data_IF_754077266647
#
_entry.id   IF_754077266647
#
_cell.length_a   1.000
_cell.length_b   1.000
_cell.length_c   1.000
_cell.angle_alpha   90.00
_cell.angle_beta   90.00
_cell.angle_gamma   90.00
#
_symmetry.space_group_name_H-M   'P 1'
#
loop_
_entity.id
_entity.type
_entity.pdbx_description
1 polymer ?
#
# COMPACT_ATOMS: atom_id res chain seq x y z
N UNK A 1 -1.96 -42.37 -42.49
CA UNK A 1 -1.76 -42.01 -41.17
C UNK A 1 -1.18 -41.15 -40.28
N UNK A 2 -0.15 -40.85 -40.47
CA UNK A 2 1.18 -39.61 -40.09
C UNK A 2 0.08 -38.49 -40.16
N UNK A 3 -0.08 -37.94 -41.32
CA UNK A 3 -0.80 -37.11 -41.97
C UNK A 3 -2.12 -36.65 -40.93
N UNK A 4 -3.00 -37.47 -40.94
CA UNK A 4 -4.08 -37.33 -40.07
C UNK A 4 -4.05 -37.05 -38.80
N UNK A 5 -2.94 -37.48 -37.98
CA UNK A 5 -2.61 -37.93 -36.55
C UNK A 5 -2.15 -36.39 -36.19
N UNK A 6 -1.12 -35.86 -37.40
CA UNK A 6 -0.95 -34.28 -37.08
C UNK A 6 -2.24 -33.08 -37.30
N UNK A 7 -2.63 -33.71 -38.62
CA UNK A 7 -4.08 -32.70 -38.49
C UNK A 7 -5.25 -32.86 -36.92
N UNK A 8 -5.09 -33.71 -36.67
CA UNK A 8 -6.03 -34.13 -35.52
C UNK A 8 -5.54 -33.39 -34.61
N UNK A 9 -4.29 -33.30 -34.15
CA UNK A 9 -3.36 -33.18 -32.68
C UNK A 9 -3.64 -31.43 -33.22
N UNK A 10 -3.31 -30.85 -34.19
CA UNK A 10 -3.15 -29.23 -34.12
C UNK A 10 -4.88 -28.99 -34.09
N UNK A 11 -5.76 -29.75 -34.69
CA UNK A 11 -7.18 -29.12 -34.37
C UNK A 11 -7.59 -29.32 -32.76
N UNK A 12 -6.92 -30.48 -32.11
CA UNK A 12 -7.40 -30.97 -30.83
C UNK A 12 -6.52 -29.69 -29.15
N UNK A 13 -5.66 -29.24 -30.26
CA UNK A 13 -4.58 -28.09 -29.74
C UNK A 13 -5.33 -26.63 -30.12
N UNK A 14 -5.87 -26.36 -31.12
CA UNK A 14 -6.95 -25.01 -31.42
C UNK A 14 -8.10 -25.24 -30.66
N UNK A 15 -8.82 -26.02 -30.57
CA UNK A 15 -9.90 -26.34 -29.73
C UNK A 15 -9.38 -25.73 -28.57
N UNK A 16 -8.80 -25.85 -27.94
CA UNK A 16 -8.43 -25.83 -26.23
C UNK A 16 -7.77 -24.45 -26.51
N UNK A 17 -7.82 -23.64 -27.09
CA UNK A 17 -7.17 -22.27 -27.45
C UNK A 17 -8.51 -21.40 -27.68
N UNK A 18 -9.33 -21.82 -28.43
CA UNK A 18 -10.80 -21.40 -28.01
C UNK A 18 -11.61 -21.11 -26.85
N UNK A 19 -11.55 -22.39 -25.86
CA UNK A 19 -12.22 -22.20 -25.05
C UNK A 19 -12.27 -21.12 -23.69
N UNK A 20 -13.35 -20.60 -23.72
CA UNK A 20 -13.82 -19.49 -22.91
C UNK A 20 -13.19 -20.24 -21.47
N UNK A 21 -12.02 -18.80 -20.90
CA UNK A 21 -11.54 -19.38 -19.66
C UNK A 21 -11.43 -18.82 -18.51
N UNK A 22 -12.01 -18.63 -17.37
CA UNK A 22 -11.85 -17.46 -15.94
C UNK A 22 -10.37 -17.98 -15.55
N UNK A 23 -9.53 -16.78 -15.33
CA UNK A 23 -8.32 -17.09 -14.59
C UNK A 23 -7.73 -16.09 -13.46
N UNK A 24 -7.54 -16.74 -12.00
CA UNK A 24 -7.19 -15.27 -11.11
C UNK A 24 -5.58 -15.90 -11.31
N UNK A 25 -4.66 -15.37 -11.08
CA UNK A 25 -3.43 -15.57 -11.01
C UNK A 25 -3.11 -16.57 -12.18
N UNK A 26 -2.53 -17.68 -11.39
CA UNK A 26 -1.88 -18.58 -12.29
C UNK A 26 -2.87 -20.21 -12.26
N UNK A 27 -4.19 -19.60 -11.66
CA UNK A 27 -5.41 -20.80 -11.70
C UNK A 27 -6.44 -20.60 -12.32
N UNK A 28 -6.56 -21.62 -13.33
CA UNK A 28 -8.04 -21.50 -13.80
C UNK A 28 -9.46 -21.83 -12.80
N UNK A 29 -10.09 -20.99 -12.80
CA UNK A 29 -11.44 -21.18 -12.15
C UNK A 29 -12.30 -21.82 -12.75
N UNK A 30 -12.60 -21.86 -14.24
CA UNK A 30 -13.08 -22.01 -15.03
C UNK A 30 -13.03 -21.78 -16.25
N UNK A 31 -13.60 -23.37 -16.96
CA UNK A 31 -13.26 -23.18 -18.42
C UNK A 31 -14.43 -23.84 -19.17
N UNK A 32 -14.72 -23.48 -20.57
CA UNK A 32 -15.85 -24.13 -21.26
C UNK A 32 -15.80 -23.74 -22.91
N UNK A 33 -16.69 -24.64 -23.40
CA UNK A 33 -16.24 -24.48 -24.85
C UNK A 33 -17.24 -23.27 -25.91
N UNK A 34 -18.39 -22.95 -24.26
CA UNK A 34 -19.37 -22.30 -24.42
C UNK A 34 -18.88 -20.64 -24.07
N UNK A 35 -19.19 -19.23 -24.85
CA UNK A 35 -18.82 -18.34 -24.00
C UNK A 35 -19.89 -17.74 -23.26
N UNK A 36 -19.43 -18.04 -21.87
CA UNK A 36 -19.59 -17.02 -20.59
C UNK A 36 -20.09 -18.39 -19.27
N UNK A 37 -20.83 -17.94 -18.56
CA UNK A 37 -21.36 -18.77 -17.32
C UNK A 37 -22.64 -19.12 -17.40
N UNK A 38 -22.84 -20.63 -17.02
CA UNK A 38 -24.12 -20.84 -16.43
C UNK A 38 -24.57 -20.22 -14.89
N UNK A 39 -25.67 -19.36 -15.09
CA UNK A 39 -25.82 -18.66 -14.08
C UNK A 39 -25.46 -19.06 -12.53
N UNK A 40 -25.94 -19.86 -12.34
CA UNK A 40 -25.49 -20.62 -10.58
C UNK A 40 -23.89 -20.63 -11.01
N UNK A 41 -23.40 -20.93 -11.92
CA UNK A 41 -21.87 -21.22 -11.85
C UNK A 41 -21.09 -19.60 -11.62
N UNK A 42 -21.93 -18.73 -12.07
CA UNK A 42 -21.78 -16.93 -12.22
C UNK A 42 -21.83 -17.03 -10.89
N UNK A 43 -22.77 -16.91 -9.91
CA UNK A 43 -23.25 -16.66 -9.01
C UNK A 43 -22.03 -16.91 -7.79
N UNK A 44 -21.73 -18.33 -8.02
CA UNK A 44 -20.92 -18.92 -7.34
C UNK A 44 -19.02 -18.37 -7.51
N UNK A 45 -19.09 -18.06 -8.60
CA UNK A 45 -17.82 -17.91 -8.65
C UNK A 45 -17.21 -15.83 -8.27
N UNK A 46 -18.61 -15.39 -8.93
CA UNK A 46 -18.66 -14.11 -8.27
C UNK A 46 -18.19 -13.82 -6.86
N UNK A 47 -19.28 -14.70 -6.27
CA UNK A 47 -18.87 -14.64 -4.92
C UNK A 47 -18.07 -15.06 -4.12
N UNK A 48 -17.56 -15.55 -4.70
CA UNK A 48 -15.81 -16.36 -4.34
C UNK A 48 -14.99 -15.73 -4.30
N UNK A 49 -15.31 -14.87 -5.56
CA UNK A 49 -13.96 -13.63 -5.92
C UNK A 49 -14.18 -12.47 -5.29
N UNK A 50 -15.29 -11.85 -4.41
CA UNK A 50 -15.32 -10.70 -3.69
C UNK A 50 -14.99 -11.08 -2.57
N UNK A 51 -15.59 -12.46 -2.04
CA UNK A 51 -14.86 -13.25 -0.31
C UNK A 51 -12.91 -13.12 -0.41
N UNK A 52 -12.15 -13.57 -2.24
CA UNK A 52 -11.24 -13.26 -2.09
C UNK A 52 -11.04 -12.25 -1.93
N UNK A 53 -11.37 -11.17 -3.03
CA UNK A 53 -10.80 -10.10 -2.89
C UNK A 53 -10.98 -8.71 -1.03
N UNK A 54 -11.90 -9.85 -0.47
CA UNK A 54 -12.34 -8.90 0.75
C UNK A 54 -13.29 -7.76 0.56
N UNK A 55 -13.85 -7.83 -0.13
CA UNK A 55 -15.02 -7.39 -1.11
C UNK A 55 -16.33 -7.47 -0.11
N UNK A 56 -17.11 -6.44 0.41
CA UNK A 56 -18.45 -6.77 0.48
C UNK A 56 -19.13 -8.04 -0.07
N UNK A 57 -19.84 -8.44 0.53
CA UNK A 57 -20.37 -9.87 -0.37
C UNK A 57 -21.91 -9.07 -1.21
N UNK A 58 -21.81 -9.61 -2.11
CA UNK A 58 -23.47 -8.94 -3.61
C UNK A 58 -24.69 -9.85 -2.99
N UNK A 59 -25.48 -8.60 -2.59
CA UNK A 59 -26.67 -9.14 -2.24
C UNK A 59 -27.74 -9.87 -3.51
N UNK A 60 -28.01 -11.00 -2.58
CA UNK A 60 -28.92 -12.09 -3.91
C UNK A 60 -30.23 -12.01 -3.57
N UNK A 61 -30.88 -11.96 -4.74
CA UNK A 61 -32.66 -11.72 -4.34
C UNK A 61 -33.61 -12.27 -5.52
N UNK A 62 -34.61 -12.72 -5.49
CA UNK A 62 -35.40 -13.28 -6.71
C UNK A 62 -36.61 -12.26 -6.56
N UNK A 63 -37.17 -12.26 -7.45
CA UNK A 63 -39.10 -12.33 -7.93
C UNK A 63 -39.41 -13.02 -9.14
N UNK A 64 -40.34 -14.12 -8.47
CA UNK A 64 -40.86 -14.78 -9.22
C UNK A 64 -39.97 -15.99 -9.46
N UNK A 65 -39.85 -15.87 -11.24
CA UNK A 65 -38.59 -16.81 -11.69
C UNK A 65 -37.34 -16.29 -12.06
N UNK A 66 -37.34 -14.70 -11.30
CA UNK A 66 -36.24 -14.24 -11.99
C UNK A 66 -35.19 -13.55 -10.87
N UNK A 67 -33.86 -14.58 -10.86
CA UNK A 67 -32.66 -14.84 -10.08
C UNK A 67 -31.79 -12.70 -9.97
N UNK A 68 -31.68 -12.59 -8.88
CA UNK A 68 -30.63 -11.45 -9.06
C UNK A 68 -29.54 -10.97 -8.04
N UNK A 69 -28.57 -10.31 -8.79
CA UNK A 69 -27.79 -10.13 -7.69
C UNK A 69 -27.50 -8.45 -8.07
N UNK A 70 -27.43 -7.92 -6.51
CA UNK A 70 -26.93 -6.44 -6.37
C UNK A 70 -25.90 -6.22 -6.28
N UNK A 71 -24.56 -5.30 -6.71
CA UNK A 71 -23.75 -4.62 -6.09
C UNK A 71 -23.30 -3.92 -6.85
N UNK A 72 -22.80 -2.71 -5.81
CA UNK A 72 -22.29 -1.17 -6.13
C UNK A 72 -23.51 -0.28 -6.80
N UNK A 73 -24.94 -0.50 -5.92
CA UNK A 73 -25.94 0.23 -6.56
C UNK A 73 -26.37 -0.53 -7.95
N UNK A 74 -25.33 -1.48 -8.80
CA UNK A 74 -26.01 -1.56 -9.86
C UNK A 74 -26.67 -3.28 -10.10
N UNK A 75 -27.41 -3.65 -10.88
CA UNK A 75 -28.38 -5.37 -10.80
C UNK A 75 -28.50 -5.72 -12.49
N UNK A 76 -27.69 -7.24 -11.57
CA UNK A 76 -27.74 -7.89 -13.04
C UNK A 76 -28.67 -9.40 -12.85
N UNK A 77 -29.64 -9.68 -13.18
CA UNK A 77 -30.08 -10.44 -12.89
C UNK A 77 -30.74 -11.34 -14.38
N UNK A 78 -31.41 -12.61 -14.13
CA UNK A 78 -31.67 -14.02 -15.19
C UNK A 78 -33.20 -14.44 -15.02
N UNK A 79 -33.46 -15.33 -16.00
CA UNK A 79 -34.44 -15.64 -15.87
C UNK A 79 -34.26 -17.24 -16.61
N UNK A 80 -34.27 -18.29 -15.78
CA UNK A 80 -33.90 -19.47 -16.33
C UNK A 80 -34.73 -20.16 -17.42
N UNK A 81 -36.19 -19.62 -17.32
CA UNK A 81 -37.09 -20.20 -17.71
C UNK A 81 -37.64 -19.04 -19.66
N UNK A 82 -36.76 -18.47 -19.20
CA UNK A 82 -36.56 -17.26 -20.50
C UNK A 82 -35.58 -17.01 -21.09
N UNK A 83 -34.40 -17.74 -20.46
CA UNK A 83 -33.00 -17.75 -20.78
C UNK A 83 -32.47 -15.46 -20.90
N UNK A 84 -33.74 -14.84 -20.17
CA UNK A 84 -33.34 -13.53 -20.20
C UNK A 84 -32.14 -12.68 -19.40
N UNK A 85 -31.45 -12.28 -19.71
CA UNK A 85 -30.74 -11.31 -19.20
C UNK A 85 -30.89 -10.55 -18.53
N UNK A 86 -31.00 -9.47 -17.61
CA UNK A 86 -31.48 -8.67 -17.37
C UNK A 86 -29.74 -7.43 -16.69
N UNK A 87 -29.05 -6.35 -17.51
CA UNK A 87 -27.73 -5.94 -17.12
C UNK A 87 -28.00 -4.43 -17.18
N UNK A 88 -28.49 -4.27 -15.53
CA UNK A 88 -28.75 -2.23 -15.54
C UNK A 88 -29.97 -2.09 -16.47
N UNK A 89 -30.85 -2.74 -16.26
CA UNK A 89 -32.20 -2.19 -17.37
C UNK A 89 -31.98 -2.72 -18.62
N UNK A 90 -31.27 -3.18 -19.01
CA UNK A 90 -30.84 -3.72 -20.65
C UNK A 90 -30.43 -5.05 -20.57
N UNK A 91 -31.81 -5.55 -21.44
CA UNK A 91 -32.38 -7.07 -21.36
C UNK A 91 -32.25 -7.74 -22.38
N UNK A 92 -31.35 -8.65 -22.55
CA UNK A 92 -30.76 -9.92 -23.81
C UNK A 92 -30.78 -11.33 -23.21
N UNK A 93 -31.66 -11.95 -24.83
CA UNK A 93 -31.86 -13.61 -24.26
C UNK A 93 -29.94 -14.27 -24.76
N UNK A 94 -30.23 -14.66 -23.85
CA UNK A 94 -28.78 -15.61 -23.66
C UNK A 94 -28.89 -16.74 -22.87
N UNK A 95 -28.20 -17.64 -23.57
CA UNK A 95 -28.03 -19.24 -22.48
C UNK A 95 -27.06 -18.72 -21.30
N UNK A 96 -25.77 -18.19 -21.58
CA UNK A 96 -24.75 -18.25 -20.70
C UNK A 96 -24.33 -16.69 -20.37
N UNK A 97 -24.29 -16.53 -19.20
CA UNK A 97 -23.75 -15.24 -18.45
C UNK A 97 -22.25 -14.53 -18.93
N UNK A 98 -22.32 -13.53 -19.62
CA UNK A 98 -21.15 -13.05 -20.20
C UNK A 98 -20.28 -11.94 -19.11
N UNK A 99 -19.51 -12.70 -18.25
CA UNK A 99 -18.81 -12.52 -17.31
C UNK A 99 -18.52 -11.12 -17.41
N UNK A 100 -17.42 -10.66 -18.56
CA UNK A 100 -16.85 -9.46 -18.69
C UNK A 100 -17.86 -8.21 -18.68
N UNK A 101 -18.82 -8.63 -19.78
CA UNK A 101 -20.23 -7.38 -19.27
C UNK A 101 -20.85 -7.56 -18.00
N UNK A 102 -20.57 -8.03 -17.03
CA UNK A 102 -21.39 -7.91 -15.62
C UNK A 102 -19.90 -7.17 -14.95
N UNK A 103 -18.99 -7.48 -14.78
CA UNK A 103 -18.03 -7.06 -13.83
C UNK A 103 -17.45 -5.58 -14.46
N UNK A 104 -17.87 -5.31 -16.20
CA UNK A 104 -17.84 -3.90 -16.48
C UNK A 104 -18.73 -2.77 -15.50
N UNK A 105 -20.24 -3.48 -15.69
CA UNK A 105 -21.36 -2.80 -14.78
C UNK A 105 -20.76 -2.77 -13.38
N UNK A 106 -20.42 -3.57 -13.10
CA UNK A 106 -19.96 -3.56 -11.23
C UNK A 106 -18.79 -2.37 -11.14
N UNK A 107 -18.22 -2.33 -12.73
CA UNK A 107 -16.94 -1.58 -12.09
C UNK A 107 -15.58 -2.19 -11.64
N UNK A 108 -15.46 -3.73 -11.56
CA UNK A 108 -14.67 -4.61 -10.94
C UNK A 108 -13.51 -4.52 -12.29
N UNK A 109 -11.74 -4.48 -12.13
CA UNK A 109 -11.18 -4.46 -13.16
C UNK A 109 -10.95 -6.38 -13.40
N UNK A 110 -10.37 -6.27 -14.83
CA UNK A 110 -10.77 -7.77 -14.98
C UNK A 110 -9.78 -7.20 -16.03
N UNK A 111 -8.98 -8.14 -17.22
CA UNK A 111 -8.16 -8.10 -18.06
C UNK A 111 -8.98 -9.49 -18.84
N UNK A 112 -9.11 -9.13 -20.76
CA UNK A 112 -9.53 -10.14 -21.16
C UNK A 112 -8.68 -10.42 -22.71
N UNK A 113 -8.12 -11.15 -23.03
CA UNK A 113 -7.50 -11.96 -23.95
C UNK A 113 -8.19 -12.95 -24.83
N UNK A 114 -9.10 -12.50 -26.23
CA UNK A 114 -9.89 -13.46 -26.40
C UNK A 114 -10.73 -14.20 -26.02
N UNK A 115 -11.03 -15.54 -25.65
CA UNK A 115 -12.04 -15.76 -24.55
C UNK A 115 -11.52 -16.02 -23.04
N UNK A 116 -10.61 -15.60 -22.75
CA UNK A 116 -9.66 -15.91 -21.35
C UNK A 116 -10.22 -14.30 -20.78
N UNK A 117 -10.85 -14.59 -19.85
CA UNK A 117 -10.75 -13.71 -18.77
C UNK A 117 -10.02 -13.67 -17.34
N UNK A 118 -9.23 -12.77 -17.07
CA UNK A 118 -7.78 -12.79 -16.16
C UNK A 118 -8.41 -11.89 -14.80
N UNK A 119 -8.79 -12.39 -14.14
CA UNK A 119 -9.05 -11.86 -12.36
C UNK A 119 -7.87 -11.37 -11.67
N UNK A 120 -7.72 -10.20 -11.08
CA UNK A 120 -6.19 -9.98 -10.56
C UNK A 120 -6.15 -10.56 -8.76
N UNK A 121 -5.24 -10.90 -8.77
CA UNK A 121 -4.91 -11.26 -7.41
C UNK A 121 -4.81 -10.09 -5.97
N UNK A 122 -4.89 -8.32 -6.73
CA UNK A 122 -4.55 -7.40 -6.10
C UNK A 122 -5.54 -6.11 -6.75
N UNK A 123 -6.46 -5.51 -6.31
CA UNK A 123 -6.94 -4.16 -6.73
C UNK A 123 -6.10 -3.09 -6.06
N UNK A 124 -5.82 -2.44 -6.40
CA UNK A 124 -5.79 -1.32 -5.75
C UNK A 124 -6.56 0.09 -6.46
N UNK A 125 -7.09 0.28 -4.87
CA UNK A 125 -7.91 1.66 -5.72
C UNK A 125 -7.72 2.98 -5.64
N UNK A 126 -6.79 2.82 -4.56
CA UNK A 126 -6.13 4.37 -4.50
C UNK A 126 -4.25 4.45 -3.95
N UNK A 127 -3.85 5.04 -4.56
CA UNK A 127 -2.06 5.63 -4.35
C UNK A 127 -2.18 6.94 -4.32
N UNK A 128 -1.92 7.27 -2.63
CA UNK A 128 -1.30 9.00 -2.45
C UNK A 128 -0.19 8.98 -2.17
N UNK A 129 0.24 10.27 -2.46
CA UNK A 129 1.42 10.52 -1.21
C UNK A 129 1.05 12.05 -0.31
N UNK A 130 1.60 11.96 0.62
CA UNK A 130 1.28 13.21 1.81
C UNK A 130 2.41 12.77 2.43
N UNK A 131 2.99 14.49 2.04
CA UNK A 131 4.89 14.40 2.25
C UNK A 131 5.60 12.96 2.53
N UNK A 132 6.02 13.25 3.89
CA UNK A 132 6.71 11.47 3.56
C UNK A 132 5.96 10.07 3.71
N UNK A 133 4.75 10.49 3.44
CA UNK A 133 4.00 8.77 3.50
C UNK A 133 3.46 8.60 2.27
N UNK A 134 3.45 7.64 1.47
CA UNK A 134 3.01 7.14 0.37
C UNK A 134 1.53 5.66 1.09
N UNK A 135 0.85 6.41 1.01
CA UNK A 135 -0.59 5.19 1.04
C UNK A 135 -1.11 4.38 -0.20
N UNK A 136 -1.13 3.33 -0.05
CA UNK A 136 -1.72 2.24 -0.93
C UNK A 136 -3.11 2.07 -0.72
N UNK A 137 -4.40 1.81 -0.79
CA UNK A 137 -5.21 1.40 -0.44
C UNK A 137 -5.69 0.26 -2.06
N UNK A 138 -5.90 -1.13 -0.80
CA UNK A 138 -6.01 -2.15 -1.64
C UNK A 138 -7.25 -2.86 -1.47
N UNK A 139 -7.54 -4.00 -2.04
CA UNK A 139 -8.01 -5.29 -1.77
C UNK A 139 -7.41 -6.43 -2.38
N UNK A 140 -7.46 -7.49 -2.03
CA UNK A 140 -6.77 -9.01 -2.02
C UNK A 140 -5.84 -9.10 -1.60
N UNK A 141 -4.88 -10.16 -1.90
CA UNK A 141 -3.81 -10.50 -1.02
C UNK A 141 -2.91 -9.30 -1.69
N UNK A 142 -1.46 -9.16 -0.48
CA UNK A 142 -0.72 -8.23 -1.26
C UNK A 142 0.16 -8.92 -2.04
N UNK A 143 0.31 -8.24 -3.35
CA UNK A 143 0.99 -8.32 -4.76
C UNK A 143 1.63 -7.14 -5.07
N UNK A 144 2.56 -6.53 -4.11
CA UNK A 144 3.32 -5.53 -4.73
C UNK A 144 5.00 -6.02 -3.97
N UNK A 145 5.61 -5.63 -4.77
CA UNK A 145 6.98 -5.25 -4.58
C UNK A 145 7.41 -3.66 -4.32
N UNK A 146 8.39 -3.43 -3.40
CA UNK A 146 8.95 -1.91 -3.16
C UNK A 146 10.15 -2.01 -3.12
N UNK A 147 10.63 -1.33 -4.46
CA UNK A 147 11.88 -1.48 -4.85
C UNK A 147 12.52 -0.42 -5.02
N UNK A 148 13.59 0.64 -4.02
CA UNK A 148 14.05 1.48 -4.11
C UNK A 148 15.24 1.57 -4.85
N UNK A 149 15.52 2.10 -5.73
CA UNK A 149 16.64 2.28 -6.81
C UNK A 149 16.97 4.13 -7.71
N UNK A 150 17.96 4.42 -7.19
CA UNK A 150 18.18 5.47 -7.92
C UNK A 150 17.16 7.03 -7.56
N UNK A 151 17.31 6.58 -6.32
CA UNK A 151 16.44 7.65 -5.70
C UNK A 151 14.69 7.89 -6.46
N UNK A 152 14.49 6.98 -6.78
CA UNK A 152 12.80 6.32 -7.01
C UNK A 152 12.22 5.10 -5.87
N UNK A 153 11.45 5.47 -5.53
CA UNK A 153 10.73 4.07 -5.50
C UNK A 153 9.61 3.36 -6.18
N UNK A 154 9.68 2.65 -6.87
CA UNK A 154 9.06 1.71 -8.13
C UNK A 154 8.10 0.78 -6.89
N UNK A 155 6.69 1.21 -7.62
CA UNK A 155 5.75 -0.41 -7.18
C UNK A 155 6.01 -1.59 -8.28
N UNK A 156 6.33 -2.42 -8.22
CA UNK A 156 6.22 -3.31 -8.65
C UNK A 156 5.86 -4.59 -8.74
N UNK A 157 4.87 -4.91 -9.48
CA UNK A 157 3.65 -6.70 -9.40
C UNK A 157 4.45 -7.70 -8.80
N UNK A 158 4.01 -8.76 -8.19
CA UNK A 158 4.59 -9.58 -7.87
C UNK A 158 3.67 -10.85 -8.15
N UNK A 159 1.99 -10.08 -8.77
CA UNK A 159 1.13 -11.10 -9.32
C UNK A 159 0.59 -10.51 -10.11
N UNK A 160 -0.83 -10.87 -10.32
CA UNK A 160 -1.94 -10.09 -11.51
C UNK A 160 -2.59 -8.83 -9.96
N UNK A 161 -2.27 -7.79 -10.89
CA UNK A 161 -2.60 -6.09 -9.97
C UNK A 161 -3.54 -5.34 -10.89
N UNK A 162 -4.42 -4.92 -10.49
CA UNK A 162 -5.48 -4.22 -11.37
C UNK A 162 -5.60 -2.86 -10.37
N UNK A 163 -5.09 -1.84 -11.41
CA UNK A 163 -5.53 -0.46 -10.92
C UNK A 163 -5.65 0.60 -12.25
N UNK A 164 -6.23 1.14 -12.05
CA UNK A 164 -6.70 2.64 -12.91
C UNK A 164 -7.20 1.88 -14.87
N UNK A 165 -7.73 0.65 -14.69
CA UNK A 165 -8.16 0.01 -15.42
C UNK A 165 -7.10 -0.70 -16.48
N UNK A 166 -5.72 -0.87 -15.79
CA UNK A 166 -4.77 -1.50 -15.99
C UNK A 166 -4.93 -2.77 -15.63
N UNK A 167 -4.08 -3.68 -16.46
CA UNK A 167 -3.52 -4.65 -14.98
C UNK A 167 -1.68 -4.79 -15.83
N UNK A 168 -1.44 -5.69 -14.51
CA UNK A 168 0.03 -5.41 -14.68
C UNK A 168 0.42 -6.97 -13.87
N UNK A 169 0.86 -7.49 -15.30
CA UNK A 169 1.72 -8.66 -14.37
C UNK A 169 2.81 -8.95 -13.45
N UNK A 170 3.51 -10.17 -12.87
CA UNK A 170 4.73 -9.94 -12.21
C UNK A 170 5.74 -9.41 -12.90
N UNK A 171 6.41 -8.83 -11.80
CA UNK A 171 7.72 -7.68 -12.54
C UNK A 171 7.24 -7.00 -13.33
N UNK A 172 6.03 -6.49 -13.91
CA UNK A 172 5.69 -4.79 -14.03
C UNK A 172 5.63 -3.92 -13.19
N UNK A 173 6.43 -2.22 -13.28
CA UNK A 173 6.12 -1.29 -12.74
C UNK A 173 4.91 -0.72 -12.75
N UNK A 174 4.12 -0.49 -11.86
CA UNK A 174 3.23 -0.15 -11.51
C UNK A 174 2.84 1.68 -11.73
N UNK A 175 3.59 1.85 -10.79
CA UNK A 175 4.03 3.31 -10.66
C UNK A 175 5.65 3.30 -9.74
N UNK A 176 5.94 4.90 -10.10
CA UNK A 176 7.28 5.76 -9.36
C UNK A 176 6.86 6.56 -8.77
N UNK A 177 7.62 6.97 -7.59
CA UNK A 177 8.33 8.06 -6.83
C UNK A 177 8.92 8.62 -6.90
N UNK A 178 9.59 10.04 -7.51
CA UNK A 178 10.78 10.38 -6.89
C UNK A 178 10.86 10.94 -5.69
N UNK A 179 11.65 10.61 -4.81
CA UNK A 179 12.14 10.49 -3.49
C UNK A 179 12.95 12.00 -3.10
N UNK A 180 12.55 12.69 -2.42
CA UNK A 180 13.63 13.78 -2.49
C UNK A 180 14.89 13.61 -2.22
N UNK A 181 15.88 14.93 -2.01
CA UNK A 181 17.45 14.38 -1.85
C UNK A 181 18.50 13.78 -0.42
N UNK A 182 18.29 12.33 -0.23
CA UNK A 182 18.42 12.37 1.13
C UNK A 182 17.35 11.58 1.97
N UNK A 183 15.97 11.30 1.29
CA UNK A 183 14.35 10.51 1.39
C UNK A 183 15.54 9.02 1.42
N UNK A 184 14.83 8.31 2.32
CA UNK A 184 14.95 6.82 1.82
C UNK A 184 13.56 6.12 2.19
N UNK A 185 13.35 4.73 1.79
CA UNK A 185 12.27 4.21 1.78
C UNK A 185 13.01 3.42 3.89
N UNK A 186 11.95 3.50 5.16
CA UNK A 186 12.61 3.46 6.26
C UNK A 186 11.65 2.03 6.45
N UNK A 187 10.49 1.72 6.38
CA UNK A 187 9.42 0.89 6.89
C UNK A 187 8.55 1.13 5.87
N UNK A 188 8.02 -0.28 5.57
CA UNK A 188 6.51 -0.87 5.21
C UNK A 188 5.68 -1.35 6.27
N UNK A 189 4.34 -0.66 6.05
CA UNK A 189 4.07 -1.04 7.71
C UNK A 189 2.65 -1.89 6.68
N UNK A 190 2.05 -2.70 6.60
CA UNK A 190 0.95 -3.22 5.70
C UNK A 190 -0.12 -3.85 6.73
N UNK A 191 -1.18 -3.35 6.45
CA UNK A 191 -2.29 -4.09 7.42
C UNK A 191 -3.29 -4.24 6.29
N UNK A 192 -4.47 -4.98 6.62
CA UNK A 192 -5.72 -5.05 6.02
C UNK A 192 -6.00 -4.15 5.04
N UNK A 193 -5.85 -4.56 3.70
CA UNK A 193 -6.49 -3.23 2.66
C UNK A 193 -5.85 -1.89 2.41
N UNK A 194 -4.46 -1.58 3.54
CA UNK A 194 -3.95 -0.37 3.47
C UNK A 194 -2.23 -0.87 3.25
N UNK A 195 -1.93 -0.45 2.76
CA UNK A 195 0.15 -0.17 2.66
C UNK A 195 0.20 1.36 2.72
N UNK A 196 1.09 1.40 4.47
CA UNK A 196 2.22 2.66 4.26
C UNK A 196 3.32 2.66 3.95
N UNK A 197 3.89 3.30 2.95
CA UNK A 197 5.57 3.33 2.76
C UNK A 197 5.84 4.30 3.87
N UNK A 198 6.65 4.49 4.90
CA UNK A 198 7.60 5.44 5.42
C UNK A 198 8.51 6.08 5.10
N UNK A 199 8.67 7.03 4.04
CA UNK A 199 9.92 8.12 3.85
C UNK A 199 10.26 8.34 5.29
N UNK A 200 11.80 8.74 5.02
CA UNK A 200 12.52 9.56 5.93
C UNK A 200 13.51 9.77 5.73
N UNK A 201 14.13 11.00 6.06
CA UNK A 201 15.87 11.62 5.20
C UNK A 201 16.59 10.63 6.66
N UNK A 202 17.65 10.25 5.52
CA UNK A 202 18.96 10.00 6.08
C UNK A 202 19.36 11.36 6.93
N UNK A 203 20.03 11.26 7.65
CA UNK A 203 20.64 12.55 8.10
C UNK A 203 21.63 12.68 6.87
N UNK A 204 21.59 13.86 6.99
CA UNK A 204 22.53 14.10 5.45
C UNK A 204 24.26 13.43 6.77
N UNK A 205 25.19 13.22 5.59
CA UNK A 205 26.51 12.61 5.95
C UNK A 205 27.34 13.53 7.38
N UNK A 206 26.67 14.92 7.17
CA UNK A 206 27.27 15.51 8.28
C UNK A 206 26.01 16.16 8.76
N UNK A 207 25.17 15.67 9.96
CA UNK A 207 24.18 16.53 10.49
C UNK A 207 25.11 17.70 11.55
N UNK A 208 25.33 18.63 11.10
CA UNK A 208 25.85 20.05 11.83
C UNK A 208 24.62 19.89 13.20
N UNK A 209 25.04 20.46 14.04
CA UNK A 209 24.69 20.50 15.69
C UNK A 209 24.39 22.17 15.42
N UNK A 210 23.14 22.82 15.55
CA UNK A 210 23.18 23.60 16.19
C UNK A 210 22.74 23.72 17.83
N UNK A 211 23.71 24.37 18.50
CA UNK A 211 23.82 25.03 19.77
C UNK A 211 22.61 26.25 20.45
N UNK A 212 21.78 26.43 20.73
CA UNK A 212 20.96 27.51 21.00
C UNK A 212 20.94 27.55 22.77
N UNK A 213 21.30 28.59 23.34
CA UNK A 213 20.69 28.72 24.53
C UNK A 213 18.81 28.87 24.50
N UNK A 214 18.58 28.17 25.51
CA UNK A 214 16.10 28.36 25.18
C UNK A 214 16.14 29.25 24.81
N UNK A 215 16.29 30.80 25.48
CA UNK A 215 15.88 31.63 24.77
C UNK A 215 15.64 32.34 23.07
N UNK A 216 16.49 31.86 22.31
CA UNK A 216 16.75 31.46 21.01
C UNK A 216 16.48 30.27 20.28
N UNK A 217 15.30 29.51 20.67
CA UNK A 217 15.19 28.39 19.68
C UNK A 217 14.17 29.24 18.69
N UNK A 218 13.91 30.61 18.59
CA UNK A 218 13.17 30.66 17.51
C UNK A 218 14.04 30.61 16.28
N UNK A 219 15.07 31.06 16.38
CA UNK A 219 15.92 31.05 14.90
C UNK A 219 16.78 29.90 14.35
N UNK A 220 16.19 28.72 15.02
CA UNK A 220 16.64 27.62 14.60
C UNK A 220 16.68 26.86 13.31
N UNK A 221 17.82 26.79 12.58
CA UNK A 221 17.76 25.75 11.34
C UNK A 221 16.84 24.09 10.97
N UNK A 222 15.97 24.27 10.17
CA UNK A 222 15.19 23.26 10.06
C UNK A 222 16.19 21.94 9.59
N UNK A 223 17.31 22.23 8.92
CA UNK A 223 17.85 21.30 8.16
C UNK A 223 19.45 20.59 9.41
N UNK A 224 19.38 21.05 10.91
CA UNK A 224 20.43 20.85 11.48
C UNK A 224 19.69 20.46 12.92
N UNK A 225 20.42 19.32 13.75
CA UNK A 225 20.26 19.10 15.09
C UNK A 225 19.75 20.37 15.59
N UNK A 226 19.05 20.57 16.51
CA UNK A 226 18.74 21.41 17.12
C UNK A 226 19.34 20.61 18.97
N UNK A 227 20.08 21.18 19.27
CA UNK A 227 20.38 21.30 20.83
C UNK A 227 20.25 22.57 21.29
N UNK A 228 18.88 22.57 22.44
CA UNK A 228 19.09 23.80 23.18
C UNK A 228 19.94 23.37 24.55
N UNK A 229 20.04 24.61 25.31
CA UNK A 229 20.62 24.52 26.34
C UNK A 229 20.38 25.62 27.39
N UNK A 230 20.11 25.30 28.78
CA UNK A 230 20.11 26.21 29.91
C UNK A 230 20.65 25.61 31.25
N UNK A 231 21.19 26.27 32.22
CA UNK A 231 21.49 25.97 33.48
C UNK A 231 20.54 25.18 34.02
N UNK A 232 20.39 24.37 34.49
CA UNK A 232 19.74 23.02 35.27
C UNK A 232 20.11 22.02 36.41
N UNK A 233 19.80 20.93 35.80
CA UNK A 233 19.90 19.67 37.38
C UNK A 233 20.54 18.48 36.60
N UNK A 234 21.12 18.73 35.37
CA UNK A 234 21.48 17.46 34.60
C UNK A 234 20.86 16.28 34.06
N UNK A 235 19.65 16.79 33.22
CA UNK A 235 18.74 16.05 32.57
C UNK A 235 18.49 16.52 31.20
N UNK A 236 18.06 15.56 30.58
CA UNK A 236 18.34 15.81 28.99
C UNK A 236 16.71 15.50 28.60
N UNK A 237 15.73 16.89 28.35
CA UNK A 237 14.21 16.36 28.04
C UNK A 237 14.46 16.33 26.48
N UNK A 238 13.11 15.27 25.64
CA UNK A 238 12.66 15.08 24.57
C UNK A 238 11.33 14.91 24.93
N UNK A 239 10.83 15.63 23.35
CA UNK A 239 9.45 15.43 23.71
C UNK A 239 8.62 14.27 23.39
N UNK A 240 7.24 13.43 23.58
CA UNK A 240 7.28 12.63 23.48
C UNK A 240 6.73 12.05 22.52
N UNK A 241 6.71 11.15 22.12
CA UNK A 241 5.85 10.34 20.38
C UNK A 241 4.36 11.00 20.44
N UNK A 242 4.15 11.61 19.41
CA UNK A 242 2.58 11.95 18.88
C UNK A 242 1.71 11.37 18.12
N UNK A 243 1.14 10.14 18.60
CA UNK A 243 0.09 9.22 17.75
C UNK A 243 -0.55 10.06 16.59
N UNK A 244 -0.61 11.77 17.36
CA UNK A 244 -1.98 12.00 15.90
C UNK A 244 -1.23 12.34 14.66
N UNK A 245 0.28 11.80 14.55
CA UNK A 245 1.25 12.35 13.36
C UNK A 245 1.23 11.27 12.95
N UNK A 246 0.45 10.54 12.38
CA UNK A 246 0.64 9.08 12.03
C UNK A 246 2.10 8.55 11.35
N UNK A 247 3.06 8.22 12.23
CA UNK A 247 4.25 7.48 12.24
C UNK A 247 5.39 8.53 11.25
N UNK A 248 4.77 9.77 11.34
CA UNK A 248 5.97 10.71 10.47
C UNK A 248 6.71 11.19 11.15
N UNK A 249 6.63 11.20 12.98
CA UNK A 249 7.65 11.48 13.43
C UNK A 249 8.14 10.70 14.31
N UNK A 250 7.93 9.34 13.64
CA UNK A 250 8.63 7.82 14.66
C UNK A 250 9.58 7.68 14.44
N UNK A 251 10.44 8.23 13.49
CA UNK A 251 11.85 8.20 12.78
C UNK A 251 12.62 8.99 14.19
N UNK A 252 12.06 10.16 13.72
CA UNK A 252 12.94 11.14 14.12
C UNK A 252 12.37 11.20 15.83
N UNK A 253 11.63 10.60 16.54
CA UNK A 253 11.47 10.41 18.00
C UNK A 253 12.34 9.01 18.64
N UNK A 254 12.69 8.23 17.59
CA UNK A 254 13.13 6.94 17.44
C UNK A 254 14.75 7.07 18.00
N UNK A 255 15.56 8.42 17.10
CA UNK A 255 16.62 8.52 16.59
C UNK A 255 17.08 9.14 17.90
N UNK A 256 16.13 10.74 18.19
CA UNK A 256 16.54 11.49 19.34
C UNK A 256 16.21 10.71 20.29
N UNK A 257 15.61 9.49 20.94
CA UNK A 257 15.59 8.88 22.30
C UNK A 257 16.88 8.15 22.20
N UNK A 258 17.33 7.56 20.84
CA UNK A 258 18.34 7.38 20.51
C UNK A 258 19.91 7.51 21.41
N UNK A 259 20.09 8.59 20.78
CA UNK A 259 20.98 10.05 21.09
C UNK A 259 20.90 10.10 22.14
N UNK A 260 19.80 10.51 23.22
CA UNK A 260 19.73 11.05 24.36
C UNK A 260 20.08 10.24 25.38
N UNK A 261 19.43 9.02 24.59
CA UNK A 261 19.61 7.87 25.82
C UNK A 261 21.30 7.51 25.93
N UNK A 262 21.88 7.32 24.81
CA UNK A 262 23.46 7.02 24.70
C UNK A 262 23.70 8.46 25.43
N UNK A 263 24.05 9.63 25.49
CA UNK A 263 24.63 10.49 26.21
C UNK A 263 24.09 10.76 27.70
N UNK A 264 22.68 10.39 27.99
CA UNK A 264 22.81 9.95 29.41
C UNK A 264 23.42 8.96 30.27
N UNK A 265 23.17 7.70 29.87
CA UNK A 265 24.27 6.63 30.11
C UNK A 265 25.36 7.13 29.97
N UNK A 266 26.38 8.08 29.27
CA UNK A 266 27.29 8.31 29.44
C UNK A 266 27.79 9.78 30.37
N UNK A 267 26.96 10.29 31.05
CA UNK A 267 27.31 11.31 31.27
C UNK A 267 26.42 11.19 32.60
N UNK A 268 25.93 10.20 33.09
CA UNK A 268 25.25 9.75 33.90
C UNK A 268 23.86 11.14 34.28
N UNK A 269 23.27 11.49 33.05
CA UNK A 269 22.13 12.75 33.03
C UNK A 269 20.77 11.84 33.26
N UNK A 270 19.55 12.92 33.74
CA UNK A 270 18.24 12.27 33.52
C UNK A 270 17.73 12.00 31.85
N UNK A 271 17.38 11.45 31.58
CA UNK A 271 16.56 11.41 30.22
C UNK A 271 15.20 11.28 30.91
N UNK A 272 14.45 12.26 30.62
CA UNK A 272 12.86 13.20 30.53
C UNK A 272 12.19 13.17 29.38
N UNK A 273 10.94 12.21 29.40
CA UNK A 273 10.04 12.76 28.07
C UNK A 273 9.10 13.54 28.35
N UNK A 274 8.99 15.26 27.79
CA UNK A 274 8.14 16.04 28.99
C UNK A 274 7.07 16.83 27.28
N UNK A 275 5.49 15.97 27.77
CA UNK A 275 5.09 17.39 26.41
C UNK A 275 4.86 18.16 26.92
N UNK A 276 5.39 18.92 27.35
CA UNK A 276 4.85 20.51 27.86
C UNK A 276 5.88 21.68 27.22
N UNK A 277 7.35 20.44 26.92
CA UNK A 277 8.77 21.77 25.58
C UNK A 277 7.96 21.56 24.52
N UNK A 278 7.74 22.47 24.11
CA UNK A 278 7.63 22.95 22.36
C UNK A 278 8.90 22.78 21.97
N UNK A 279 9.70 21.18 21.57
CA UNK A 279 10.23 20.63 20.76
C UNK A 279 9.59 20.66 19.42
N UNK A 280 10.68 21.20 18.44
CA UNK A 280 10.01 20.79 16.56
C UNK A 280 9.35 19.12 16.53
N UNK A 281 8.59 19.08 16.05
CA UNK A 281 8.32 17.69 15.57
C UNK A 281 9.08 17.07 14.16
N UNK A 282 9.35 17.66 13.85
CA UNK A 282 10.45 17.16 12.40
C UNK A 282 11.67 17.23 12.18
N UNK A 283 12.04 17.52 13.28
CA UNK A 283 14.06 17.49 13.39
C UNK A 283 14.24 17.01 14.76
N UNK A 284 15.42 16.19 14.63
CA UNK A 284 16.21 15.75 15.58
C UNK A 284 16.26 16.90 16.87
N UNK A 285 15.34 17.02 18.31
CA UNK A 285 16.23 17.83 18.91
C UNK A 285 15.84 17.58 20.26
N UNK A 286 17.25 18.10 21.31
CA UNK A 286 17.01 17.95 23.15
C UNK A 286 16.84 19.42 23.53
N UNK A 287 16.91 19.05 24.43
CA UNK A 287 16.83 20.11 25.47
C UNK A 287 17.54 19.84 26.61
N UNK A 288 18.92 20.03 26.93
CA UNK A 288 20.01 19.71 27.94
C UNK A 288 20.09 20.99 28.95
N UNK A 289 19.65 20.38 30.26
CA UNK A 289 19.78 21.28 31.30
C UNK A 289 20.91 20.95 31.91
N UNK A 290 22.11 21.78 32.35
CA UNK A 290 23.58 21.25 32.90
C UNK A 290 23.80 22.05 34.34
N UNK A 291 24.17 21.65 35.11
CA UNK A 291 25.00 22.57 36.00
C UNK A 291 25.87 23.17 35.63
N UNK A 292 26.87 22.76 34.70
CA UNK A 292 28.31 23.47 34.22
C UNK A 292 28.28 23.63 32.90
N UNK A 293 28.60 24.57 32.49
CA UNK A 293 29.23 24.73 31.01
C UNK A 293 29.93 23.87 30.60
N UNK A 294 30.83 23.39 31.46
CA UNK A 294 31.98 22.14 30.83
C UNK A 294 31.55 21.39 30.45
N UNK A 295 30.67 20.78 31.04
CA UNK A 295 29.47 19.50 30.66
C UNK A 295 29.10 19.40 29.75
N UNK A 296 28.65 20.90 29.62
CA UNK A 296 27.74 20.88 28.04
C UNK A 296 29.12 20.68 26.57
N UNK A 297 29.79 21.19 27.25
CA UNK A 297 30.82 20.48 25.76
C UNK A 297 31.42 19.31 26.02
N UNK A 298 31.53 19.08 27.01
CA UNK A 298 31.48 17.57 26.54
C UNK A 298 30.45 16.54 25.94
N UNK A 299 28.99 16.90 26.13
CA UNK A 299 27.82 16.68 25.79
C UNK A 299 27.56 16.42 24.11
N UNK A 300 28.22 18.46 23.51
CA UNK A 300 28.23 18.70 22.10
C UNK A 300 29.01 17.51 21.90
N UNK A 301 30.35 16.98 22.03
CA UNK A 301 31.37 16.79 21.40
C UNK A 301 30.94 14.97 21.42
N UNK A 302 30.46 14.65 22.35
CA UNK A 302 29.82 13.19 22.42
C UNK A 302 28.67 13.25 21.17
N UNK A 303 28.22 13.90 21.40
CA UNK A 303 26.95 14.26 20.02
C UNK A 303 27.13 14.29 18.93
N UNK A 304 28.64 15.02 18.56
CA UNK A 304 29.26 15.10 17.33
C UNK A 304 29.60 13.84 17.06
N UNK A 305 30.15 12.91 17.78
CA UNK A 305 31.05 11.25 17.74
C UNK A 305 29.83 10.31 16.97
N UNK A 306 28.46 10.72 17.90
CA UNK A 306 27.30 9.78 17.87
C UNK A 306 26.81 10.09 16.82
N UNK A 307 26.93 11.22 15.92
CA UNK A 307 26.32 11.19 14.76
C UNK A 307 27.46 11.24 13.19
N UNK A 308 28.51 11.09 13.52
CA UNK A 308 29.45 10.51 12.22
C UNK A 308 29.06 9.38 12.11
#
# INVERSE_FOLDING_TARGET
>A
MRFLLVVVLTITIIEVLLAYQLILGDKILYSSKESGLPWETFVKVFDNYMAYLRLPKPKLGAVGGFEYLVWNNHVVGYSKSSNLLNLDGITQKVEFVPFDKVMQIFGIPFFKQGETIYLAEMIVWDISKTGEIIEIVFNGENKLEMIEEKGRIKLVSKGTVGWKDKFFNAGEEIVSFDLEPGSKLQKVATSEGLIKLILGRLPAASMEIQILPIERWVEASKEKILLLYAKGDNRIIIRPYSPDFEGADWYVYSLTRNLASKLCEQFNLKLEICPLVCLPLNRVSFLVLVEDEDLLNEVVTQLEELIK
#
